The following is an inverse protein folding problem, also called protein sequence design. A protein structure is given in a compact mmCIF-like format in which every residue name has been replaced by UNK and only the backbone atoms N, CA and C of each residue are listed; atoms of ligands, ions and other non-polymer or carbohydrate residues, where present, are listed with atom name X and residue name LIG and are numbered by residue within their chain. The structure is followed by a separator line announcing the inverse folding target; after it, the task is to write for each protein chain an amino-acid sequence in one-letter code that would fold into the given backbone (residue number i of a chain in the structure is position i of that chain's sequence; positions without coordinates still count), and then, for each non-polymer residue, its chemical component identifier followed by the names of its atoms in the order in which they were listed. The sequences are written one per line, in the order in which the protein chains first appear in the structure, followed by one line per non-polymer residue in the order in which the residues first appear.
data_IF_543846430984
#
_entry.id   IF_543846430984
#
_cell.length_a   1.000
_cell.length_b   1.000
_cell.length_c   1.000
_cell.angle_alpha   90.00
_cell.angle_beta   90.00
_cell.angle_gamma   90.00
#
_symmetry.space_group_name_H-M   'P 1'
#
loop_
_entity.id
_entity.type
_entity.pdbx_description
1 polymer ?
#
# COMPACT_ATOMS: atom_id res chain seq x y z
N UNK A 1 44.78 49.89 -25.15
CA UNK A 1 44.99 50.64 -24.17
C UNK A 1 43.63 51.93 -23.61
N UNK A 2 43.47 51.51 -22.40
CA UNK A 2 42.99 52.33 -21.76
C UNK A 2 41.32 53.29 -22.43
N UNK A 3 40.59 54.23 -21.14
CA UNK A 3 40.54 54.13 -19.87
C UNK A 3 38.78 53.30 -19.81
N UNK A 4 38.30 53.43 -18.56
CA UNK A 4 37.29 54.41 -18.29
C UNK A 4 37.00 53.81 -16.74
N UNK A 5 37.39 54.53 -15.88
CA UNK A 5 36.96 54.86 -14.43
C UNK A 5 36.14 56.34 -14.60
N UNK A 6 35.16 57.48 -14.20
CA UNK A 6 35.32 56.67 -13.03
C UNK A 6 33.63 57.38 -12.46
N UNK A 7 33.11 57.43 -11.44
CA UNK A 7 32.38 58.37 -10.70
C UNK A 7 30.77 57.61 -10.34
N UNK A 8 30.46 58.18 -9.04
CA UNK A 8 29.16 57.75 -8.15
C UNK A 8 28.82 58.70 -8.16
N UNK A 9 27.27 59.33 -7.71
CA UNK A 9 26.97 58.67 -6.23
C UNK A 9 25.08 58.57 -6.74
N UNK A 10 24.13 58.22 -6.05
CA UNK A 10 22.67 58.74 -5.88
C UNK A 10 21.91 58.20 -4.44
N UNK A 11 22.40 58.13 -3.02
CA UNK A 11 21.52 58.72 -2.19
C UNK A 11 20.49 57.52 -2.07
N UNK A 12 20.39 56.68 -0.62
CA UNK A 12 19.56 56.28 0.40
C UNK A 12 18.06 56.12 -0.50
N UNK A 13 17.63 55.16 0.52
CA UNK A 13 16.69 54.32 1.30
C UNK A 13 16.63 53.85 1.95
N UNK A 14 15.90 54.02 3.18
CA UNK A 14 16.15 53.97 4.48
C UNK A 14 15.50 52.47 4.90
N UNK A 15 16.43 51.65 5.71
CA UNK A 15 15.33 50.67 7.03
C UNK A 15 14.80 49.81 5.76
N UNK A 16 15.58 48.67 6.64
CA UNK A 16 14.98 47.17 7.56
C UNK A 16 15.61 46.41 7.93
N UNK A 17 16.22 46.08 9.27
CA UNK A 17 16.76 45.57 9.91
C UNK A 17 15.89 44.18 9.64
N UNK A 18 16.78 43.13 8.74
CA UNK A 18 16.74 41.56 8.89
C UNK A 18 17.45 41.09 9.74
N UNK A 19 16.83 40.63 10.95
CA UNK A 19 17.67 40.01 12.15
C UNK A 19 18.04 38.52 11.48
N UNK A 20 18.98 38.25 10.81
CA UNK A 20 19.35 37.01 11.26
C UNK A 20 19.69 35.84 11.84
N UNK A 21 18.03 35.08 12.00
CA UNK A 21 17.94 33.85 12.61
C UNK A 21 18.83 32.56 11.53
N UNK A 22 19.79 32.49 11.77
CA UNK A 22 20.52 31.10 11.06
C UNK A 22 19.63 29.80 11.59
N UNK A 23 18.75 29.63 10.52
CA UNK A 23 17.95 27.93 10.79
C UNK A 23 18.18 27.49 9.06
N UNK A 24 18.71 26.43 9.30
CA UNK A 24 19.38 25.84 8.11
C UNK A 24 17.75 24.99 8.14
N UNK A 25 16.87 25.29 7.13
CA UNK A 25 15.21 24.86 7.30
C UNK A 25 14.59 24.68 6.03
N UNK A 26 15.21 24.39 4.43
CA UNK A 26 14.40 24.42 3.04
C UNK A 26 13.16 23.23 3.44
N UNK A 27 12.20 23.79 3.78
CA UNK A 27 11.36 22.58 3.97
C UNK A 27 11.09 22.38 2.78
N UNK A 28 10.97 21.08 1.52
CA UNK A 28 10.32 21.15 0.50
C UNK A 28 8.68 21.69 0.75
N UNK A 29 8.50 22.08 -0.55
CA UNK A 29 6.83 22.97 -0.81
C UNK A 29 5.99 21.58 -0.81
N UNK A 30 5.13 21.34 0.38
CA UNK A 30 4.35 20.36 0.08
C UNK A 30 2.99 20.54 -0.59
N UNK A 31 3.09 19.92 -1.77
CA UNK A 31 2.11 19.53 -2.73
C UNK A 31 0.94 19.59 -2.31
N UNK A 32 -0.41 20.11 -2.24
CA UNK A 32 -1.67 19.91 -1.77
C UNK A 32 -2.15 18.68 -2.25
N UNK A 33 -2.32 17.40 -1.21
CA UNK A 33 -3.18 16.73 -0.99
C UNK A 33 -2.66 14.75 -1.16
N UNK A 34 -1.88 14.48 -0.89
CA UNK A 34 -2.02 12.99 -0.87
C UNK A 34 -1.94 12.82 1.02
N UNK A 35 -2.86 12.43 1.57
CA UNK A 35 -3.04 11.79 2.75
C UNK A 35 -2.73 10.88 2.97
N UNK A 36 -1.18 10.61 3.82
CA UNK A 36 -0.57 9.55 3.98
C UNK A 36 -1.64 8.48 4.01
N UNK A 37 -1.77 7.69 3.23
CA UNK A 37 -2.84 6.64 3.48
C UNK A 37 -2.09 5.88 4.83
N UNK A 38 -2.71 5.81 6.08
CA UNK A 38 -2.00 5.26 7.19
C UNK A 38 -2.04 3.75 6.99
N UNK A 39 -0.43 3.25 7.16
CA UNK A 39 -0.55 1.87 6.85
C UNK A 39 -0.83 1.40 8.20
N UNK A 40 -2.23 0.40 8.58
CA UNK A 40 -2.57 0.23 9.38
C UNK A 40 -2.01 -1.73 9.90
N UNK A 41 -2.42 -2.32 10.78
CA UNK A 41 -2.79 -3.44 10.96
C UNK A 41 -3.95 -3.86 9.89
N UNK A 42 -4.28 -5.29 10.20
CA UNK A 42 -5.03 -5.78 9.25
C UNK A 42 -6.34 -5.76 9.99
N UNK A 43 -7.46 -4.88 9.16
CA UNK A 43 -8.60 -4.23 9.87
C UNK A 43 -9.60 -6.14 10.18
N UNK A 44 -10.39 -6.00 11.65
CA UNK A 44 -11.11 -7.58 11.84
C UNK A 44 -11.80 -7.84 11.05
N UNK A 45 -12.74 -7.32 10.11
CA UNK A 45 -13.33 -8.08 8.97
C UNK A 45 -12.13 -8.90 7.68
N UNK A 46 -11.42 -8.75 7.67
CA UNK A 46 -10.33 -9.50 6.91
C UNK A 46 -9.74 -10.40 7.82
N UNK A 47 -10.09 -10.36 8.81
CA UNK A 47 -9.06 -11.41 9.99
C UNK A 47 -9.55 -12.66 9.98
N UNK A 48 -9.00 -13.96 10.52
CA UNK A 48 -9.70 -15.36 10.38
C UNK A 48 -8.82 -16.33 9.29
N UNK A 49 -9.41 -17.38 9.11
CA UNK A 49 -9.55 -18.08 8.16
C UNK A 49 -10.54 -18.01 7.28
N UNK A 50 -9.67 -18.72 5.74
CA UNK A 50 -10.83 -18.25 4.37
C UNK A 50 -10.50 -19.38 3.61
N UNK A 51 -10.87 -20.40 3.18
CA UNK A 51 -10.84 -20.92 1.65
C UNK A 51 -11.39 -20.71 0.50
N UNK A 52 -10.25 -20.87 -0.80
CA UNK A 52 -10.71 -20.75 -2.05
C UNK A 52 -12.09 -21.53 -2.34
N UNK A 53 -12.91 -20.77 -2.88
CA UNK A 53 -13.94 -21.21 -3.39
C UNK A 53 -13.68 -21.54 -4.94
N UNK A 54 -12.71 -20.52 -5.56
CA UNK A 54 -12.58 -20.88 -7.01
C UNK A 54 -11.24 -22.00 -7.27
N UNK A 55 -11.31 -22.34 -8.54
CA UNK A 55 -10.35 -23.17 -9.39
C UNK A 55 -9.04 -22.28 -9.48
N UNK A 56 -9.11 -21.12 -9.60
CA UNK A 56 -8.00 -20.40 -9.65
C UNK A 56 -6.97 -20.16 -8.88
N UNK A 57 -7.54 -20.31 -7.34
CA UNK A 57 -6.34 -20.28 -6.34
C UNK A 57 -6.44 -21.75 -5.54
N UNK A 58 -6.94 -22.24 -5.98
CA UNK A 58 -7.05 -23.42 -5.29
C UNK A 58 -5.81 -24.55 -5.04
N UNK A 59 -4.65 -24.22 -5.68
CA UNK A 59 -3.46 -24.74 -5.86
C UNK A 59 -2.74 -24.24 -4.09
N UNK A 60 -2.94 -22.51 -4.25
CA UNK A 60 -2.34 -21.57 -3.24
C UNK A 60 -3.17 -22.32 -1.39
N UNK A 61 -4.50 -22.83 -1.59
CA UNK A 61 -5.19 -23.29 -0.50
C UNK A 61 -5.50 -22.43 0.40
N UNK A 62 -5.64 -22.95 1.94
CA UNK A 62 -6.39 -21.99 2.50
C UNK A 62 -5.59 -20.09 3.10
N UNK A 63 -6.12 -19.40 2.82
CA UNK A 63 -5.28 -17.57 3.36
C UNK A 63 -5.84 -17.77 4.84
N UNK A 64 -4.90 -17.88 5.64
CA UNK A 64 -5.13 -17.19 7.39
C UNK A 64 -4.59 -15.67 7.61
N UNK A 65 -5.74 -14.85 7.71
CA UNK A 65 -5.01 -13.71 8.13
C UNK A 65 -5.06 -13.24 9.75
N UNK A 66 -4.55 -12.86 10.32
CA UNK A 66 -4.59 -11.88 11.42
C UNK A 66 -4.20 -10.33 11.17
N UNK A 67 -4.58 -9.53 12.74
CA UNK A 67 -4.23 -8.24 13.13
C UNK A 67 -2.48 -7.98 12.57
N UNK A 68 -1.51 -8.44 12.31
CA UNK A 68 -0.20 -7.74 11.65
C UNK A 68 -0.03 -9.40 10.46
N UNK A 69 -0.22 -10.37 10.59
CA UNK A 69 0.14 -11.56 9.85
C UNK A 69 -0.67 -12.13 8.87
N UNK A 70 -0.07 -12.48 7.83
CA UNK A 70 -0.50 -13.71 7.18
C UNK A 70 -0.05 -14.69 6.90
N UNK A 71 -0.89 -16.03 6.34
CA UNK A 71 -0.18 -17.22 6.64
C UNK A 71 -0.73 -17.95 4.89
N UNK A 72 -0.36 -17.86 3.79
CA UNK A 72 -0.52 -18.33 2.71
C UNK A 72 0.44 -19.30 1.62
N UNK A 73 0.64 -20.51 1.32
CA UNK A 73 1.10 -21.70 0.81
C UNK A 73 2.02 -20.81 0.02
N UNK A 74 1.38 -19.52 -1.01
CA UNK A 74 2.32 -19.62 -1.98
C UNK A 74 3.32 -18.71 -1.43
N UNK A 75 3.44 -18.11 -0.14
CA UNK A 75 4.67 -17.30 1.15
C UNK A 75 5.17 -18.06 1.45
N UNK A 76 4.99 -19.95 1.42
CA UNK A 76 5.64 -20.81 2.45
C UNK A 76 4.56 -20.85 3.70
N UNK A 77 5.31 -22.20 4.46
CA UNK A 77 4.46 -22.30 5.73
C UNK A 77 4.56 -20.94 7.13
N UNK A 78 5.18 -20.37 6.76
CA UNK A 78 5.42 -19.39 7.65
C UNK A 78 4.63 -18.16 7.72
N UNK A 79 4.37 -17.46 9.18
CA UNK A 79 3.44 -16.50 9.18
C UNK A 79 4.26 -15.01 8.48
N UNK A 80 3.33 -14.39 8.08
CA UNK A 80 4.32 -13.32 7.18
C UNK A 80 4.14 -11.94 7.91
N UNK A 81 4.59 -10.82 8.19
CA UNK A 81 4.35 -9.69 8.69
C UNK A 81 2.97 -8.76 7.41
N UNK A 82 1.87 -8.41 7.37
CA UNK A 82 1.20 -8.01 6.23
C UNK A 82 0.76 -6.58 7.21
N UNK A 83 0.57 -5.21 6.09
CA UNK A 83 -0.46 -4.56 6.55
C UNK A 83 -0.67 -4.00 5.74
N UNK A 84 -2.54 -3.21 6.10
CA UNK A 84 -3.17 -2.97 5.43
C UNK A 84 -3.30 -1.71 4.78
N UNK A 85 -4.21 -1.28 4.04
CA UNK A 85 -4.29 0.64 3.49
C UNK A 85 -5.79 -0.24 2.84
N UNK A 86 -7.41 0.60 3.56
CA UNK A 86 -8.29 1.18 2.96
C UNK A 86 -7.64 1.83 1.74
N UNK A 87 -8.64 1.66 0.27
CA UNK A 87 -8.75 1.93 -1.23
C UNK A 87 -10.07 1.86 -1.37
N UNK A 88 -10.40 2.46 -2.56
CA UNK A 88 -12.16 2.49 -3.08
C UNK A 88 -12.51 1.33 -3.18
N UNK A 89 -11.58 -0.05 -3.67
CA UNK A 89 -11.97 -1.20 -3.97
C UNK A 89 -11.83 -2.33 -2.99
N UNK A 90 -11.90 -1.72 -1.69
CA UNK A 90 -11.44 -2.72 -0.45
C UNK A 90 -10.00 -2.50 0.24
N UNK A 91 -9.32 -3.35 0.48
CA UNK A 91 -8.06 -3.12 1.16
C UNK A 91 -7.08 -3.71 0.75
N UNK A 92 -6.05 -2.82 0.45
CA UNK A 92 -4.28 -2.98 -0.41
C UNK A 92 -3.93 -4.01 0.63
N UNK A 93 -3.05 -4.87 0.60
CA UNK A 93 -2.07 -5.31 1.83
C UNK A 93 -1.20 -5.73 0.93
N UNK A 94 0.46 -5.10 1.82
CA UNK A 94 1.56 -5.17 1.47
C UNK A 94 2.36 -6.37 2.62
N UNK A 95 3.22 -6.42 1.74
CA UNK A 95 4.14 -8.37 2.57
C UNK A 95 5.04 -7.58 2.39
N UNK A 96 5.84 -7.08 3.46
CA UNK A 96 7.55 -6.89 3.57
C UNK A 96 8.18 -8.07 3.38
N UNK A 97 9.43 -7.49 2.81
CA UNK A 97 10.21 -8.73 1.99
C UNK A 97 9.72 -9.68 1.00
N UNK A 98 9.24 -9.60 0.07
CA UNK A 98 7.59 -9.58 -1.27
C UNK A 98 8.87 -11.43 -1.66
N UNK A 99 10.34 -10.97 -1.65
CA UNK A 99 10.97 -12.13 -2.51
C UNK A 99 10.52 -13.28 -1.93
N UNK A 100 10.16 -14.01 -1.28
CA UNK A 100 9.58 -15.34 -0.92
C UNK A 100 8.44 -15.58 -1.05
N UNK A 101 7.12 -14.94 -1.79
CA UNK A 101 5.62 -15.35 -2.09
C UNK A 101 6.01 -15.48 -3.43
N UNK A 102 5.36 -16.81 -3.92
CA UNK A 102 5.45 -16.73 -5.22
C UNK A 102 4.32 -17.27 -5.61
N UNK A 103 3.38 -17.39 -7.27
CA UNK A 103 2.22 -17.59 -7.32
C UNK A 103 2.76 -18.37 -8.71
N UNK A 104 2.56 -19.81 -8.82
CA UNK A 104 3.05 -20.04 -10.39
C UNK A 104 4.63 -19.65 -10.57
N UNK A 105 5.63 -19.76 -9.74
CA UNK A 105 6.67 -18.99 -10.61
C UNK A 105 6.73 -17.69 -10.22
N UNK A 106 5.79 -16.83 -10.24
CA UNK A 106 5.35 -15.47 -10.12
C UNK A 106 5.59 -14.91 -8.94
N UNK A 107 6.54 -13.39 -9.21
CA UNK A 107 6.55 -12.91 -7.60
C UNK A 107 5.37 -12.47 -7.69
N UNK A 108 4.39 -12.45 -6.19
CA UNK A 108 3.58 -11.96 -5.54
C UNK A 108 3.87 -10.98 -4.42
N UNK A 109 3.74 -9.34 -5.48
CA UNK A 109 3.84 -8.01 -4.66
C UNK A 109 2.91 -7.53 -3.90
N UNK A 110 1.63 -8.25 -3.98
CA UNK A 110 0.38 -7.04 -3.26
C UNK A 110 -0.66 -8.04 -3.88
N UNK A 111 -1.26 -7.78 -2.50
CA UNK A 111 -2.97 -8.55 -2.38
C UNK A 111 -4.00 -7.71 -1.92
N UNK A 112 -4.79 -7.77 -3.08
CA UNK A 112 -6.04 -7.03 -2.64
C UNK A 112 -7.42 -7.63 -2.20
N UNK A 113 -7.94 -7.45 -1.05
CA UNK A 113 -9.06 -8.27 -0.24
C UNK A 113 -9.91 -7.48 -0.33
N UNK A 114 -11.11 -7.67 -0.75
CA UNK A 114 -12.45 -7.24 -1.28
C UNK A 114 -13.41 -7.87 -0.44
N UNK A 115 -13.80 -6.88 0.76
CA UNK A 115 -14.47 -7.89 1.29
C UNK A 115 -16.03 -7.95 0.28
N UNK A 116 -16.91 -9.04 0.43
CA UNK A 116 -18.07 -9.04 0.12
C UNK A 116 -19.53 -8.28 1.00
N UNK A 117 -19.33 -6.85 0.48
CA UNK A 117 -20.85 -6.22 1.06
C UNK A 117 -22.07 -6.75 1.57
N UNK A 118 -22.15 -7.47 0.74
CA UNK A 118 -23.73 -8.80 1.42
C UNK A 118 -23.57 -9.83 1.95
N UNK A 119 -22.55 -10.02 1.92
CA UNK A 119 -21.78 -11.55 2.57
C UNK A 119 -20.59 -11.55 3.24
N UNK A 120 -19.91 -10.95 5.11
CA UNK A 120 -19.26 -10.88 5.36
C UNK A 120 -18.26 -11.83 5.64
N UNK A 121 -19.03 -13.48 4.81
CA UNK A 121 -17.85 -14.75 4.63
C UNK A 121 -17.42 -14.85 3.64
N UNK A 122 -17.68 -13.85 2.45
CA UNK A 122 -17.41 -14.11 1.38
C UNK A 122 -15.97 -12.58 1.45
N UNK A 123 -14.81 -13.01 0.21
CA UNK A 123 -13.53 -11.76 0.00
C UNK A 123 -13.16 -12.40 -1.40
N UNK A 124 -13.39 -11.46 -1.91
CA UNK A 124 -12.51 -11.27 -3.16
C UNK A 124 -11.38 -11.31 -2.80
N UNK A 125 -10.17 -12.39 -3.24
CA UNK A 125 -8.64 -11.97 -3.12
C UNK A 125 -8.30 -11.76 -4.76
N UNK A 126 -7.65 -10.38 -5.11
CA UNK A 126 -6.78 -10.64 -6.43
C UNK A 126 -5.53 -10.64 -6.39
N UNK A 127 -4.72 -10.88 -6.77
CA UNK A 127 -3.13 -10.75 -6.74
C UNK A 127 -2.36 -10.51 -7.51
N UNK A 128 -1.32 -9.85 -7.36
CA UNK A 128 -0.87 -8.60 -8.43
C UNK A 128 1.05 -8.97 -7.99
N UNK A 129 1.39 -8.73 -9.38
CA UNK A 129 2.90 -8.67 -10.09
C UNK A 129 3.27 -7.16 -10.00
N UNK A 130 3.98 -7.10 -9.05
CA UNK A 130 4.81 -4.90 -9.20
C UNK A 130 3.54 -4.79 -8.30
N UNK A 131 4.09 -2.79 -8.04
CA UNK A 131 3.13 -2.17 -7.36
C UNK A 131 1.79 -2.08 -7.92
N UNK A 132 0.68 -2.17 -7.42
CA UNK A 132 -0.53 -1.91 -7.42
C UNK A 132 -0.60 -0.24 -7.80
N UNK A 133 0.15 0.35 -6.73
CA UNK A 133 -0.34 1.96 -7.21
C UNK A 133 0.25 2.34 -8.22
N UNK A 134 0.60 1.20 -9.27
CA UNK A 134 1.11 2.14 -10.65
C UNK A 134 0.19 1.10 -11.87
N UNK A 135 -1.03 1.75 -12.39
CA UNK A 135 -1.65 1.15 -13.24
C UNK A 135 -0.66 1.00 -14.48
N UNK A 136 -0.84 -0.09 -15.32
CA UNK A 136 -1.48 -1.61 -15.28
C UNK A 136 -0.85 -1.86 -14.50
N UNK A 137 -0.68 -2.63 -13.09
CA UNK A 137 -0.22 -3.90 -12.26
C UNK A 137 -0.79 -5.08 -12.58
N UNK A 138 -0.09 -5.92 -13.42
CA UNK A 138 -0.77 -7.61 -14.41
C UNK A 138 -1.42 -7.83 -12.68
N UNK A 139 -2.72 -8.02 -13.11
CA UNK A 139 -3.45 -9.21 -11.90
C UNK A 139 -2.61 -10.64 -12.29
N UNK A 140 -1.84 -11.71 -11.45
CA UNK A 140 -1.74 -12.47 -11.41
C UNK A 140 -3.14 -13.47 -11.85
N UNK A 141 -3.74 -13.70 -10.41
CA UNK A 141 -4.89 -14.75 -10.26
C UNK A 141 -5.83 -13.88 -9.25
N UNK A 142 -7.68 -14.21 -9.50
CA UNK A 142 -8.00 -14.00 -8.48
C UNK A 142 -9.12 -14.96 -7.95
N UNK A 143 -9.40 -14.77 -7.17
CA UNK A 143 -10.75 -15.81 -5.94
C UNK A 143 -11.37 -15.25 -5.54
N UNK A 144 -12.50 -15.79 -5.27
CA UNK A 144 -13.39 -15.68 -3.88
C UNK A 144 -13.09 -16.65 -2.76
N UNK A 145 -12.70 -15.87 -1.75
CA UNK A 145 -12.77 -17.02 -0.42
C UNK A 145 -13.89 -17.11 0.53
N UNK A 146 -14.32 -18.25 0.79
CA UNK A 146 -15.13 -18.31 2.10
C UNK A 146 -14.63 -18.44 3.32
N UNK A 147 -15.10 -17.39 4.56
CA UNK A 147 -14.48 -17.49 5.86
C UNK A 147 -14.54 -18.65 6.28
N UNK A 148 -13.91 -19.64 7.35
CA UNK A 148 -14.36 -20.67 7.79
C UNK A 148 -14.66 -20.45 9.21
N UNK A 149 -16.10 -21.76 9.50
CA UNK A 149 -17.01 -20.98 10.73
C UNK A 149 -18.04 -20.20 10.28
N UNK A 150 -18.40 -19.67 8.93
CA UNK A 150 -19.34 -19.19 8.59
C UNK A 150 -20.16 -20.46 8.30
N UNK A 151 -21.15 -19.90 8.62
CA UNK A 151 -22.40 -21.07 7.91
C UNK A 151 -22.81 -20.83 6.50
N UNK A 152 -22.99 -21.63 6.10
CA UNK A 152 -23.35 -21.41 4.34
C UNK A 152 -24.05 -20.26 4.36
N UNK A 153 -24.30 -18.95 3.18
CA UNK A 153 -25.38 -18.13 3.07
C UNK A 153 -26.66 -19.26 2.61
N UNK A 154 -27.76 -19.59 3.06
CA UNK A 154 -28.84 -19.97 3.26
C UNK A 154 -29.10 -19.99 1.75
N UNK A 155 -29.24 -20.98 0.50
CA UNK A 155 -29.62 -21.50 -0.72
C UNK A 155 -31.16 -20.92 -0.93
#
# INVERSE_FOLDING_TARGET
MSPRAPRAPHTAAAGLALLLAAGCGAQPATAPGATPTAVMPLPPALQGRWEPVSKALSGAGPLTLTAQTLTWSPCGPAARAATAQSGADGWLLTLPGQAACRLEGEPVTQLRATPNPRNACELELSVFSGAAQTPPAERLAWAVYTRMGCAPAGR
#
